data_IF_630236309567
#
_entry.id   IF_630236309567
#
_cell.length_a   1.000
_cell.length_b   1.000
_cell.length_c   1.000
_cell.angle_alpha   90.00
_cell.angle_beta   90.00
_cell.angle_gamma   90.00
#
_symmetry.space_group_name_H-M   'P 1'
#
loop_
_entity.id
_entity.type
_entity.pdbx_description
1 polymer ?
#
# COMPACT_ATOMS: atom_id res chain seq x y z
N UNK A 1 24.96 -26.23 36.72
CA UNK A 1 23.62 -26.54 35.87
C UNK A 1 23.00 -26.00 34.85
N UNK A 2 23.09 -25.94 33.60
CA UNK A 2 22.86 -24.84 33.25
C UNK A 2 21.50 -25.01 31.91
N UNK A 3 20.26 -24.35 32.50
CA UNK A 3 19.12 -24.50 31.92
C UNK A 3 19.17 -24.46 30.49
N UNK A 4 19.19 -25.31 29.95
CA UNK A 4 18.74 -24.91 28.06
C UNK A 4 17.26 -25.11 27.61
N UNK A 5 16.59 -25.00 28.51
CA UNK A 5 14.51 -24.32 28.84
C UNK A 5 14.83 -23.22 28.64
N UNK A 6 15.54 -22.47 29.32
CA UNK A 6 15.21 -21.10 28.77
C UNK A 6 16.35 -20.62 28.06
N UNK A 7 16.86 -20.56 27.49
CA UNK A 7 17.14 -20.59 26.02
C UNK A 7 16.55 -20.77 24.67
N UNK A 8 16.07 -21.93 24.82
CA UNK A 8 15.19 -22.13 23.76
C UNK A 8 13.21 -21.36 23.99
N UNK A 9 12.98 -21.43 24.97
CA UNK A 9 11.76 -20.45 25.34
C UNK A 9 12.04 -18.74 24.75
N UNK A 10 13.41 -18.08 24.68
CA UNK A 10 13.47 -17.02 24.34
C UNK A 10 13.62 -17.07 23.22
N UNK A 11 14.10 -18.01 22.21
CA UNK A 11 14.19 -17.86 20.60
C UNK A 11 12.96 -18.60 20.23
N UNK A 12 12.51 -18.56 20.53
CA UNK A 12 10.83 -19.66 20.39
C UNK A 12 10.01 -17.68 20.94
N UNK A 13 10.25 -16.91 21.64
CA UNK A 13 9.42 -15.81 21.79
C UNK A 13 9.71 -15.46 20.82
N UNK A 14 11.25 -15.05 20.18
CA UNK A 14 11.96 -13.78 19.79
C UNK A 14 11.41 -14.34 17.86
N UNK A 15 11.28 -15.82 17.40
CA UNK A 15 10.53 -16.08 16.54
C UNK A 15 9.09 -16.13 15.98
N UNK A 16 8.63 -15.74 17.20
CA UNK A 16 6.81 -15.49 17.06
C UNK A 16 6.20 -13.79 16.69
N UNK A 17 7.52 -13.25 17.72
CA UNK A 17 7.23 -11.51 17.27
C UNK A 17 7.74 -11.10 15.97
N UNK A 18 9.07 -12.00 15.37
CA UNK A 18 9.57 -11.67 13.95
C UNK A 18 8.27 -12.33 12.90
N UNK A 19 7.89 -13.21 13.12
CA UNK A 19 6.86 -13.60 12.36
C UNK A 19 5.43 -12.73 11.98
N UNK A 20 4.90 -12.14 12.82
CA UNK A 20 4.17 -11.11 13.01
C UNK A 20 3.84 -9.65 12.75
N UNK A 21 5.69 -9.57 12.11
CA UNK A 21 5.64 -8.59 11.27
C UNK A 21 5.88 -8.58 9.61
N UNK A 22 5.21 -9.73 9.11
CA UNK A 22 4.95 -10.27 7.91
C UNK A 22 3.83 -9.04 7.68
N UNK A 23 3.76 -7.98 7.39
CA UNK A 23 3.19 -7.21 6.87
C UNK A 23 2.66 -7.64 5.72
N UNK A 24 1.50 -8.15 4.75
CA UNK A 24 0.83 -7.91 4.23
C UNK A 24 1.37 -6.83 3.36
N UNK A 25 2.01 -7.47 2.34
CA UNK A 25 2.34 -6.57 1.25
C UNK A 25 1.48 -5.55 0.93
N UNK A 26 1.53 -4.36 1.16
CA UNK A 26 0.79 -2.96 1.29
C UNK A 26 0.18 -2.73 -0.28
N UNK A 27 0.83 -3.61 -1.46
CA UNK A 27 0.49 -3.60 -2.62
C UNK A 27 -0.78 -4.56 -3.13
N UNK A 28 -0.62 -5.35 -2.28
CA UNK A 28 -1.57 -6.43 -2.23
C UNK A 28 -2.80 -6.73 -1.26
N UNK A 29 -3.06 -5.65 -0.13
CA UNK A 29 -4.09 -5.08 0.30
C UNK A 29 -5.25 -3.84 -0.61
N UNK A 30 -3.78 -3.13 -1.22
CA UNK A 30 -4.78 -2.33 -2.12
C UNK A 30 -5.35 -3.13 -3.30
N UNK A 31 -4.49 -4.12 -3.51
CA UNK A 31 -5.19 -4.99 -5.16
C UNK A 31 -6.69 -4.92 -4.41
N UNK A 32 -6.68 -6.07 -3.46
CA UNK A 32 -8.13 -6.41 -2.78
C UNK A 32 -8.94 -5.25 -2.60
N UNK A 33 -8.58 -4.22 -1.89
CA UNK A 33 -9.32 -2.72 -2.14
C UNK A 33 -9.58 -2.34 -3.55
N UNK A 34 -8.88 -2.11 -4.22
CA UNK A 34 -8.86 -1.76 -5.64
C UNK A 34 -10.06 -2.51 -6.32
N UNK A 35 -9.66 -4.01 -6.46
CA UNK A 35 -10.74 -5.01 -6.77
C UNK A 35 -12.29 -4.61 -6.44
N UNK A 36 -12.88 -4.35 -4.83
CA UNK A 36 -13.85 -4.27 -4.22
C UNK A 36 -14.41 -3.03 -5.06
N UNK A 37 -13.81 -1.85 -4.93
CA UNK A 37 -14.36 -0.78 -5.22
C UNK A 37 -14.36 -0.95 -7.21
N UNK A 38 -13.55 -1.72 -7.85
CA UNK A 38 -14.01 -2.08 -9.28
C UNK A 38 -15.28 -2.82 -9.28
N UNK A 39 -15.47 -4.06 -8.66
CA UNK A 39 -16.59 -4.65 -8.74
C UNK A 39 -18.04 -3.77 -8.22
N UNK A 40 -18.03 -2.70 -7.27
CA UNK A 40 -19.40 -1.99 -7.08
C UNK A 40 -19.59 -1.40 -8.15
N UNK A 41 -18.49 -0.93 -8.92
CA UNK A 41 -18.34 -0.12 -10.28
C UNK A 41 -19.28 0.11 -11.14
N UNK A 42 -19.65 -1.57 -11.09
CA UNK A 42 -19.90 -2.15 -11.93
C UNK A 42 -19.87 -2.14 -13.53
N UNK A 43 -18.55 -1.36 -13.72
CA UNK A 43 -17.95 -1.75 -14.44
C UNK A 43 -17.28 -3.13 -15.28
N UNK A 44 -18.30 -3.81 -16.00
CA UNK A 44 -18.05 -5.08 -16.79
C UNK A 44 -16.98 -5.58 -16.91
N UNK A 45 -15.97 -7.01 -17.43
CA UNK A 45 -15.13 -6.84 -18.36
C UNK A 45 -15.58 -6.66 -19.85
N UNK A 46 -14.57 -6.21 -20.55
CA UNK A 46 -13.16 -6.20 -19.81
C UNK A 46 -12.40 -4.90 -19.51
N UNK A 47 -13.19 -3.37 -19.46
CA UNK A 47 -12.91 -2.40 -18.15
C UNK A 47 -12.20 -2.54 -17.17
N UNK A 48 -13.04 -3.58 -16.40
CA UNK A 48 -12.79 -3.57 -15.01
C UNK A 48 -10.74 -3.82 -15.12
N UNK A 49 -10.65 -4.84 -15.95
CA UNK A 49 -9.38 -5.22 -16.21
C UNK A 49 -8.29 -4.19 -16.26
N UNK A 50 -8.27 -3.54 -17.33
CA UNK A 50 -7.52 -2.56 -17.57
C UNK A 50 -7.64 -1.47 -16.69
N UNK A 51 -8.55 -1.02 -16.26
CA UNK A 51 -8.57 -0.17 -15.22
C UNK A 51 -7.47 -0.95 -14.03
N UNK A 52 -7.98 -2.14 -13.55
CA UNK A 52 -6.57 -2.80 -12.57
C UNK A 52 -5.17 -2.51 -12.97
N UNK A 53 -4.86 -2.60 -14.55
CA UNK A 53 -3.53 -2.85 -14.75
C UNK A 53 -3.49 -1.27 -15.18
N UNK A 54 -4.32 -0.28 -15.58
CA UNK A 54 -3.69 0.97 -14.98
C UNK A 54 -3.30 1.58 -13.68
N UNK A 55 -3.98 1.12 -12.71
CA UNK A 55 -3.93 1.32 -11.46
C UNK A 55 -1.98 0.55 -10.83
N UNK A 56 -2.24 -0.10 -11.19
CA UNK A 56 -0.93 -1.12 -10.80
C UNK A 56 0.24 -1.06 -11.67
N UNK A 57 0.00 -0.14 -12.69
CA UNK A 57 1.51 0.48 -13.23
C UNK A 57 1.37 1.90 -12.63
N UNK A 58 0.76 2.42 -12.50
CA UNK A 58 0.72 3.41 -11.43
C UNK A 58 1.67 3.23 -9.89
N UNK A 59 1.20 2.16 -9.44
CA UNK A 59 1.46 1.80 -8.30
C UNK A 59 3.37 1.54 -8.30
N UNK A 60 3.32 0.76 -9.55
CA UNK A 60 4.74 0.50 -9.80
C UNK A 60 5.56 1.82 -9.71
N UNK A 61 5.14 2.13 -11.01
CA UNK A 61 5.59 3.68 -11.25
C UNK A 61 6.20 4.38 -9.70
N UNK A 62 4.92 4.62 -9.15
CA UNK A 62 5.03 5.12 -8.02
C UNK A 62 6.17 4.82 -6.98
N UNK A 63 6.39 3.28 -6.75
CA UNK A 63 7.63 3.01 -6.02
C UNK A 63 8.63 3.06 -6.80
N UNK A 64 9.21 2.78 -7.53
CA UNK A 64 10.00 2.87 -8.30
C UNK A 64 10.71 4.78 -8.63
N UNK A 65 9.29 5.88 -8.38
CA UNK A 65 9.76 6.94 -8.07
C UNK A 65 10.47 7.34 -6.98
N UNK A 66 10.89 6.72 -5.86
CA UNK A 66 10.64 6.74 -4.49
C UNK A 66 12.33 7.04 -4.53
N UNK A 67 12.52 8.44 -3.60
CA UNK A 67 13.85 8.93 -3.51
C UNK A 67 14.87 7.50 -2.80
N UNK A 68 16.19 7.35 -2.92
CA UNK A 68 16.53 5.80 -2.75
C UNK A 68 16.81 5.90 -1.22
N UNK A 69 17.04 7.41 -0.54
CA UNK A 69 17.17 7.35 1.01
C UNK A 69 16.10 6.70 1.85
N UNK A 70 14.85 6.41 0.87
CA UNK A 70 13.37 5.96 1.93
C UNK A 70 12.66 5.11 1.12
N UNK A 71 13.14 4.94 -0.41
CA UNK A 71 12.26 3.61 -1.11
C UNK A 71 12.09 2.42 -0.61
N UNK A 72 13.06 1.69 0.05
CA UNK A 72 12.55 0.84 0.46
C UNK A 72 12.15 0.66 2.27
N UNK A 73 11.74 2.27 2.81
CA UNK A 73 10.95 2.48 3.65
C UNK A 73 9.61 2.02 4.02
N UNK A 74 9.32 1.81 4.68
CA UNK A 74 7.47 0.98 4.58
C UNK A 74 6.60 2.40 4.91
N UNK A 75 7.25 3.01 5.89
CA UNK A 75 6.20 4.58 5.62
C UNK A 75 6.38 5.08 4.31
N UNK A 76 7.01 5.27 3.43
CA UNK A 76 6.89 5.55 2.02
C UNK A 76 6.63 4.59 1.29
N UNK A 77 7.34 3.74 1.10
CA UNK A 77 6.33 2.78 -0.04
C UNK A 77 4.41 2.76 0.70
N UNK A 78 4.10 2.69 1.30
CA UNK A 78 2.51 2.96 1.86
C UNK A 78 2.49 3.99 1.26
N UNK A 79 2.70 5.24 1.91
CA UNK A 79 1.93 6.56 1.20
C UNK A 79 2.05 6.65 -0.06
N UNK A 80 2.93 6.05 -0.95
CA UNK A 80 3.10 6.38 -2.34
C UNK A 80 2.13 5.46 -2.74
N UNK A 81 1.82 4.14 -2.58
CA UNK A 81 0.95 3.00 -2.87
C UNK A 81 -0.08 3.61 -2.44
N UNK A 82 -0.95 4.63 -1.99
CA UNK A 82 -2.16 4.73 -1.32
C UNK A 82 -2.60 5.95 -2.19
N UNK A 83 -1.60 6.47 -2.64
CA UNK A 83 -1.64 8.15 -3.40
C UNK A 83 -1.71 7.55 -4.71
N UNK A 84 -0.94 6.65 -4.88
CA UNK A 84 -1.32 6.07 -6.39
C UNK A 84 -2.24 5.26 -7.00
N UNK A 85 -2.98 4.71 -5.54
CA UNK A 85 -4.54 4.12 -5.99
C UNK A 85 -5.28 5.61 -5.81
N UNK A 86 -5.37 6.27 -5.18
CA UNK A 86 -5.93 7.49 -4.94
C UNK A 86 -6.27 8.52 -6.61
N UNK A 87 -4.84 8.89 -6.88
CA UNK A 87 -4.73 9.15 -8.39
C UNK A 87 -5.25 8.79 -9.37
N UNK A 88 -5.23 7.42 -9.62
CA UNK A 88 -5.76 6.56 -10.71
C UNK A 88 -7.64 6.16 -10.36
N UNK A 89 -7.76 5.40 -9.57
CA UNK A 89 -8.95 5.41 -9.14
C UNK A 89 -9.69 6.04 -9.14
N UNK A 90 -9.52 7.55 -8.66
CA UNK A 90 -10.68 8.77 -8.35
C UNK A 90 -10.65 8.87 -10.02
N UNK A 91 -9.84 9.22 -10.85
CA UNK A 91 -10.03 9.51 -12.28
C UNK A 91 -10.80 8.68 -13.46
N UNK A 92 -10.66 6.97 -13.23
CA UNK A 92 -11.44 6.00 -13.51
C UNK A 92 -12.82 5.58 -12.91
N UNK A 93 -13.07 6.17 -11.66
CA UNK A 93 -14.85 5.56 -11.25
C UNK A 93 -14.89 6.88 -10.47
N UNK A 94 -15.32 7.82 -10.93
CA UNK A 94 -15.44 9.01 -10.29
C UNK A 94 -16.98 9.21 -9.21
N UNK A 95 -17.59 8.09 -9.50
CA UNK A 95 -18.46 8.03 -8.55
C UNK A 95 -18.49 7.51 -7.19
N UNK A 96 -17.22 6.55 -7.39
CA UNK A 96 -16.80 5.99 -6.01
C UNK A 96 -15.64 6.86 -5.23
N UNK A 97 -15.51 8.31 -5.29
CA UNK A 97 -14.35 9.10 -5.25
C UNK A 97 -14.47 9.66 -3.78
N UNK A 98 -15.72 9.24 -3.09
CA UNK A 98 -15.90 9.51 -1.71
C UNK A 98 -15.21 8.27 -0.41
N UNK A 99 -15.27 7.18 -1.05
CA UNK A 99 -15.23 5.97 -0.72
C UNK A 99 -13.72 5.78 -1.02
N UNK A 100 -13.51 6.20 -1.94
CA UNK A 100 -11.58 6.04 -2.40
C UNK A 100 -10.92 6.99 -1.56
N UNK A 101 -11.27 8.31 -1.26
CA UNK A 101 -10.79 9.48 -0.44
C UNK A 101 -10.91 9.10 0.89
N UNK A 102 -11.96 8.16 1.75
CA UNK A 102 -12.09 8.03 3.07
C UNK A 102 -11.01 6.46 2.89
N UNK A 103 -10.88 5.73 2.22
CA UNK A 103 -9.66 4.70 2.11
C UNK A 103 -8.49 5.03 2.55
N UNK A 104 -7.98 5.73 1.33
CA UNK A 104 -6.96 6.63 1.26
C UNK A 104 -6.44 7.24 2.92
N UNK A 105 -7.59 8.31 3.14
CA UNK A 105 -7.02 8.56 4.21
C UNK A 105 -7.18 8.01 5.36
N UNK A 106 -8.10 6.81 5.68
CA UNK A 106 -7.82 5.69 6.72
C UNK A 106 -6.42 5.03 6.39
N UNK A 107 -5.90 5.00 5.31
CA UNK A 107 -4.59 4.49 5.41
C UNK A 107 -3.23 5.40 5.86
N UNK A 108 -3.19 6.55 5.75
CA UNK A 108 -2.78 7.11 5.75
C UNK A 108 -2.71 8.57 7.08
N UNK A 109 -3.55 7.71 7.97
CA UNK A 109 -3.81 8.08 9.21
C UNK A 109 -2.60 7.17 10.26
N UNK A 110 -2.69 6.30 9.83
CA UNK A 110 -1.77 5.23 10.54
C UNK A 110 -0.40 5.30 10.10
N UNK A 111 0.10 5.78 9.12
CA UNK A 111 1.40 6.28 8.54
C UNK A 111 2.33 6.97 9.97
N UNK A 112 3.06 6.91 10.33
CA UNK A 112 3.82 8.02 11.18
C UNK A 112 4.25 8.88 10.58
N UNK A 113 3.78 10.18 10.87
CA UNK A 113 4.29 11.80 10.27
C UNK A 113 6.31 11.99 9.89
N UNK A 114 6.51 11.84 9.10
CA UNK A 114 7.77 12.45 8.90
C UNK A 114 8.22 12.03 7.11
N UNK A 115 9.35 12.52 7.17
CA UNK A 115 10.12 13.11 5.91
C UNK A 115 10.12 11.43 4.86
N UNK A 116 9.86 10.39 5.33
CA UNK A 116 9.48 9.25 4.87
C UNK A 116 7.91 9.08 3.82
N UNK A 117 6.87 9.44 4.95
CA UNK A 117 5.46 9.73 4.44
C UNK A 117 5.56 10.57 3.43
N UNK A 118 6.16 12.03 3.89
CA UNK A 118 6.16 12.84 3.04
C UNK A 118 6.62 12.74 1.14
N UNK A 119 7.66 12.03 1.84
CA UNK A 119 8.40 11.74 0.46
C UNK A 119 7.01 10.90 -0.70
N UNK A 120 6.44 9.98 0.09
CA UNK A 120 5.39 8.36 -0.77
C UNK A 120 4.80 9.27 -0.85
N UNK A 121 3.83 10.53 -0.25
CA UNK A 121 3.33 11.43 -0.68
C UNK A 121 3.58 12.55 -1.74
N UNK A 122 4.76 12.35 -2.19
CA UNK A 122 4.79 13.51 -3.42
C UNK A 122 5.57 13.05 -4.74
N UNK A 123 4.89 11.46 -4.85
CA UNK A 123 4.81 10.70 -5.90
C UNK A 123 3.60 11.12 -6.73
N UNK A 124 2.82 11.95 -6.44
CA UNK A 124 1.72 12.31 -7.41
C UNK A 124 1.33 12.70 -9.11
N UNK A 125 3.07 12.98 -9.29
CA UNK A 125 3.14 13.35 -10.36
C UNK A 125 3.43 12.62 -11.79
N UNK A 126 4.11 11.42 -11.08
CA UNK A 126 4.47 10.25 -11.72
C UNK A 126 3.56 9.43 -12.77
N UNK A 127 2.19 9.51 -12.10
CA UNK A 127 1.37 8.61 -11.86
C UNK A 127 -0.12 8.79 -12.92
N UNK A 128 0.09 10.04 -13.48
CA UNK A 128 -0.99 10.44 -14.22
C UNK A 128 -1.06 10.81 -15.54
N UNK A 129 0.43 10.10 -16.28
CA UNK A 129 0.93 10.77 -17.50
C UNK A 129 0.74 9.46 -18.13
#
# INVERSE_FOLDING_TARGET
MNTPLSRHVLVASLLATAALQAHADTVTDWNLRANALLADSQLGTPPAIRAMAIVQTAVHQAIDGLPPRVATTKPAVDAAVAVAHRTTLTQLLPGQRAGIDAAVQAALSVIPEGPAKAAGMAVRELAAS
#
